data_IF_796519991333
#
_entry.id   IF_796519991333
#
_cell.length_a   1.000
_cell.length_b   1.000
_cell.length_c   1.000
_cell.angle_alpha   90.00
_cell.angle_beta   90.00
_cell.angle_gamma   90.00
#
_symmetry.space_group_name_H-M   'P 1'
#
loop_
_entity.id
_entity.type
_entity.pdbx_description
1 polymer ?
#
# COMPACT_ATOMS: atom_id res chain seq x y z
N UNK A 1 15.80 4.69 -4.06
CA UNK A 1 14.12 5.42 -5.03
C UNK A 1 13.09 4.25 -5.20
N UNK A 2 12.74 5.26 -4.42
CA UNK A 2 10.83 5.07 -5.09
C UNK A 2 10.01 4.19 -5.08
N UNK A 3 8.85 4.83 -4.17
CA UNK A 3 7.85 3.97 -3.75
C UNK A 3 6.87 4.09 -5.59
N UNK A 4 7.54 3.53 -6.42
CA UNK A 4 6.27 2.76 -6.96
C UNK A 4 5.21 2.66 -6.73
N UNK A 5 4.26 2.87 -6.56
CA UNK A 5 2.73 2.78 -6.32
C UNK A 5 2.38 1.66 -7.84
N UNK A 6 1.04 0.28 -7.40
CA UNK A 6 0.78 0.10 -9.04
C UNK A 6 0.32 1.25 -9.28
N UNK A 7 0.15 0.97 -10.84
CA UNK A 7 0.18 2.03 -11.80
C UNK A 7 -1.86 2.47 -11.58
N UNK A 8 -1.68 3.08 -10.59
CA UNK A 8 -3.22 3.85 -10.08
C UNK A 8 -3.09 5.56 -10.35
N UNK A 9 -3.79 5.94 -11.41
CA UNK A 9 -3.56 7.23 -11.24
C UNK A 9 -4.94 8.15 -9.94
N UNK A 10 -4.04 9.61 -9.60
CA UNK A 10 -4.71 9.70 -8.62
C UNK A 10 -5.41 10.95 -8.87
N UNK A 11 -6.87 11.05 -8.85
CA UNK A 11 -7.60 12.44 -9.12
C UNK A 11 -7.11 13.48 -9.11
N UNK A 12 -6.59 14.74 -9.43
CA UNK A 12 -6.44 15.97 -8.78
C UNK A 12 -7.23 16.61 -7.99
N UNK A 13 -7.06 17.35 -7.25
CA UNK A 13 -8.08 18.76 -6.54
C UNK A 13 -8.67 19.44 -7.63
N UNK A 14 -8.15 19.90 -8.71
CA UNK A 14 -8.89 20.54 -9.56
C UNK A 14 -9.86 19.80 -10.43
N UNK A 15 -9.49 18.80 -10.53
CA UNK A 15 -10.46 17.48 -11.41
C UNK A 15 -11.94 17.78 -10.34
N UNK A 16 -11.51 17.98 -9.29
CA UNK A 16 -12.55 17.65 -8.29
C UNK A 16 -13.56 18.72 -8.10
N UNK A 17 -12.74 20.42 -7.55
CA UNK A 17 -13.71 20.94 -7.85
C UNK A 17 -14.25 21.59 -8.50
N UNK A 18 -14.31 21.14 -10.29
CA UNK A 18 -15.50 21.43 -11.35
C UNK A 18 -16.34 20.43 -10.83
N UNK A 19 -16.53 19.48 -10.27
CA UNK A 19 -17.94 18.87 -9.85
C UNK A 19 -18.56 19.93 -8.30
N UNK A 20 -19.80 20.32 -8.17
CA UNK A 20 -20.11 20.65 -7.26
C UNK A 20 -20.25 19.67 -6.04
N UNK A 21 -19.70 19.72 -5.44
CA UNK A 21 -19.50 18.32 -4.32
C UNK A 21 -20.95 18.88 -3.27
N UNK A 22 -21.83 17.82 -3.52
CA UNK A 22 -22.69 17.62 -2.72
C UNK A 22 -22.35 17.51 -1.11
N UNK A 23 -23.22 17.61 0.08
CA UNK A 23 -22.79 17.35 1.44
C UNK A 23 -22.48 16.13 1.79
N UNK A 24 -22.95 14.97 1.12
CA UNK A 24 -22.44 13.60 0.98
C UNK A 24 -21.03 13.46 1.04
N UNK A 25 -20.81 14.02 -0.31
CA UNK A 25 -19.44 13.89 -1.04
C UNK A 25 -18.15 14.65 0.02
N UNK A 26 -18.63 15.72 0.82
CA UNK A 26 -17.83 16.47 1.66
C UNK A 26 -17.82 15.49 3.14
N UNK A 27 -19.07 14.60 3.67
CA UNK A 27 -19.17 13.86 4.59
C UNK A 27 -18.10 12.79 4.18
N UNK A 28 -17.68 12.06 3.51
CA UNK A 28 -17.04 11.11 2.67
C UNK A 28 -15.54 11.75 2.37
N UNK A 29 -15.38 12.88 2.19
CA UNK A 29 -14.29 13.72 2.35
C UNK A 29 -13.48 13.75 3.63
N UNK A 30 -14.30 14.24 4.46
CA UNK A 30 -13.75 14.95 5.96
C UNK A 30 -13.70 13.14 6.61
N UNK A 31 -14.68 12.10 6.73
CA UNK A 31 -13.90 11.35 7.02
C UNK A 31 -12.54 10.49 6.72
N UNK A 32 -12.71 10.22 5.75
CA UNK A 32 -11.28 10.10 4.85
C UNK A 32 -9.85 10.75 5.38
N UNK A 33 -10.42 11.89 5.40
CA UNK A 33 -8.96 12.99 5.72
C UNK A 33 -9.16 13.17 7.51
N UNK A 34 -9.72 12.22 8.11
CA UNK A 34 -10.02 12.40 9.61
C UNK A 34 -8.26 11.94 10.16
N UNK A 35 -7.94 12.39 11.80
CA UNK A 35 -7.17 11.09 12.24
C UNK A 35 -7.71 10.16 12.68
N UNK A 36 -8.88 10.39 12.89
CA UNK A 36 -9.65 8.48 13.34
C UNK A 36 -9.78 7.41 12.34
N UNK A 37 -9.85 7.82 11.16
CA UNK A 37 -9.18 7.51 9.99
C UNK A 37 -7.87 7.22 9.97
N UNK A 38 -7.07 7.74 10.01
CA UNK A 38 -5.57 7.31 10.10
C UNK A 38 -5.17 6.32 10.73
N UNK A 39 -5.53 6.36 12.44
CA UNK A 39 -5.64 5.02 13.37
C UNK A 39 -6.18 4.51 13.05
N UNK A 40 -7.66 4.24 12.47
CA UNK A 40 -8.00 3.06 11.76
C UNK A 40 -7.14 2.32 10.34
N UNK A 41 -7.06 2.62 9.83
CA UNK A 41 -5.81 2.14 8.56
C UNK A 41 -4.91 1.46 9.68
N UNK A 42 -4.21 1.96 10.73
CA UNK A 42 -3.35 1.71 11.17
C UNK A 42 -3.78 0.03 12.08
N UNK A 43 -5.11 0.35 12.92
CA UNK A 43 -5.68 -0.43 13.53
C UNK A 43 -5.93 -2.15 12.28
N UNK A 44 -6.52 -1.35 11.55
CA UNK A 44 -6.39 -2.74 10.32
C UNK A 44 -5.15 -3.38 9.97
N UNK A 45 -4.28 -2.25 9.32
CA UNK A 45 -2.84 -2.88 9.13
C UNK A 45 -2.42 -4.00 10.31
N UNK A 46 -2.44 -4.12 11.63
CA UNK A 46 -1.93 -4.49 12.79
C UNK A 46 -2.81 -6.54 12.57
N UNK A 47 -3.56 -5.81 12.05
CA UNK A 47 -4.90 -7.36 12.42
C UNK A 47 -4.41 -8.17 10.80
N UNK A 48 -3.46 -7.31 9.94
CA UNK A 48 -2.63 -8.46 8.65
C UNK A 48 -2.39 -9.35 9.31
N UNK A 49 -1.40 -8.87 10.41
CA UNK A 49 -0.80 -10.38 11.30
C UNK A 49 -1.11 -11.11 11.25
N UNK A 50 -2.71 -11.97 11.25
CA UNK A 50 -2.93 -12.83 11.70
C UNK A 50 -4.42 -13.77 10.79
N UNK A 51 -4.75 -12.13 9.86
CA UNK A 51 -5.74 -12.35 8.97
C UNK A 51 -6.15 -12.04 7.93
N UNK A 52 -6.92 -12.10 6.88
CA UNK A 52 -7.14 -11.30 5.68
C UNK A 52 -6.02 -10.55 4.64
N UNK A 53 -5.15 -11.22 4.89
CA UNK A 53 -3.82 -10.89 3.87
C UNK A 53 -4.43 -11.17 2.54
N UNK A 54 -4.40 -10.55 1.18
CA UNK A 54 -4.53 -10.58 0.27
C UNK A 54 -3.15 -10.71 -0.71
N UNK A 55 -2.86 -12.24 -1.37
CA UNK A 55 -2.04 -12.40 -2.03
C UNK A 55 -1.78 -12.52 -3.70
N UNK A 56 -1.18 -12.58 -4.31
CA UNK A 56 -1.18 -13.07 -5.44
C UNK A 56 -0.33 -14.43 -6.18
N UNK A 57 -0.63 -14.88 -7.53
CA UNK A 57 -0.16 -16.41 -7.66
C UNK A 57 1.38 -15.30 -8.13
N UNK A 58 2.37 -16.46 -7.96
CA UNK A 58 3.65 -16.17 -8.86
C UNK A 58 3.42 -17.31 -9.88
N UNK A 59 3.60 -16.44 -11.70
CA UNK A 59 3.35 -16.85 -12.27
C UNK A 59 4.83 -16.93 -13.29
N UNK A 60 4.58 -18.25 -14.20
CA UNK A 60 5.65 -18.18 -15.04
C UNK A 60 5.31 -18.57 -16.23
N UNK A 61 5.67 -18.14 -17.55
CA UNK A 61 5.01 -18.77 -19.29
C UNK A 61 3.55 -18.84 -18.58
N UNK A 62 2.70 -18.39 -18.07
CA UNK A 62 1.42 -19.03 -17.87
C UNK A 62 0.80 -19.80 -17.56
N UNK A 63 1.67 -20.00 -16.65
CA UNK A 63 1.51 -21.01 -15.59
C UNK A 63 1.45 -21.00 -13.99
N UNK A 64 0.91 -21.39 -12.94
CA UNK A 64 1.14 -21.20 -11.76
C UNK A 64 2.47 -21.08 -10.94
N UNK A 65 3.56 -20.55 -10.85
CA UNK A 65 4.26 -21.28 -9.67
C UNK A 65 4.72 -21.36 -8.85
N UNK A 66 4.49 -20.15 -7.88
CA UNK A 66 3.92 -20.41 -7.00
C UNK A 66 2.15 -19.94 -6.35
N UNK A 67 1.74 -20.36 -5.92
CA UNK A 67 -0.38 -20.43 -5.89
C UNK A 67 -0.02 -19.35 -4.82
N UNK A 68 -0.96 -18.76 -4.74
CA UNK A 68 -1.08 -17.64 -3.57
C UNK A 68 -1.53 -17.95 -2.01
N UNK A 69 -1.94 -19.28 -1.97
CA UNK A 69 -2.41 -20.36 -1.23
C UNK A 69 -1.27 -20.49 -0.56
N UNK A 70 -0.56 -21.12 -0.74
CA UNK A 70 1.14 -21.37 -0.45
C UNK A 70 1.97 -20.02 0.27
N UNK A 71 1.65 -19.09 -0.65
CA UNK A 71 2.20 -17.96 0.39
C UNK A 71 1.28 -17.65 1.51
N UNK A 72 0.54 -17.86 1.31
CA UNK A 72 -0.45 -17.54 2.58
C UNK A 72 0.10 -18.57 3.78
N UNK A 73 0.09 -19.85 3.45
CA UNK A 73 0.83 -20.43 4.42
C UNK A 73 1.93 -20.57 4.85
N UNK A 74 2.80 -20.30 3.73
CA UNK A 74 4.23 -19.49 4.71
C UNK A 74 4.40 -18.58 5.53
N UNK A 75 3.37 -17.02 4.88
CA UNK A 75 3.33 -16.06 5.63
C UNK A 75 2.30 -16.28 7.45
N UNK A 76 1.32 -16.96 7.19
CA UNK A 76 0.88 -17.59 8.56
C UNK A 76 1.68 -18.27 9.06
N UNK A 77 2.72 -19.22 8.70
CA UNK A 77 3.59 -20.38 9.67
C UNK A 77 4.56 -19.47 10.09
N UNK A 78 4.96 -18.08 10.62
CA UNK A 78 5.88 -17.47 11.28
C UNK A 78 5.11 -17.60 12.55
N UNK A 79 5.96 -17.30 13.72
CA UNK A 79 5.54 -17.07 14.79
C UNK A 79 4.81 -16.32 14.84
N UNK A 80 4.15 -16.14 16.11
CA UNK A 80 3.21 -14.70 16.60
C UNK A 80 3.69 -13.65 16.61
N UNK A 81 4.80 -13.61 17.49
CA UNK A 81 5.47 -12.58 17.54
C UNK A 81 6.38 -11.79 16.92
N UNK A 82 6.06 -12.39 15.39
CA UNK A 82 6.84 -11.26 13.93
C UNK A 82 5.22 -10.36 14.11
N UNK A 83 5.90 -9.17 14.16
CA UNK A 83 4.85 -7.86 13.53
C UNK A 83 4.56 -7.99 11.65
N UNK A 84 3.65 -7.22 11.31
CA UNK A 84 3.34 -7.07 10.20
C UNK A 84 4.72 -7.27 9.01
N UNK A 85 5.46 -5.94 8.97
CA UNK A 85 6.35 -5.81 8.24
C UNK A 85 7.31 -7.15 8.76
N UNK A 86 7.88 -7.94 9.56
CA UNK A 86 8.74 -8.63 9.67
C UNK A 86 8.53 -9.81 9.02
N UNK A 87 7.16 -10.42 9.05
CA UNK A 87 6.80 -11.13 8.84
C UNK A 87 6.43 -11.36 7.09
N UNK A 88 6.63 -10.44 6.30
CA UNK A 88 6.08 -10.05 5.12
C UNK A 88 7.37 -9.99 4.88
N UNK A 89 8.57 -9.24 5.31
CA UNK A 89 9.90 -9.87 4.94
C UNK A 89 10.76 -11.06 4.84
N UNK A 90 10.32 -12.15 5.73
CA UNK A 90 10.56 -13.19 6.13
C UNK A 90 9.97 -14.15 4.99
N UNK A 91 8.52 -14.00 4.46
CA UNK A 91 8.05 -14.53 3.49
C UNK A 91 8.63 -14.23 1.71
N UNK A 92 9.33 -12.89 1.97
CA UNK A 92 9.93 -12.72 0.86
C UNK A 92 10.77 -13.63 0.33
N UNK A 93 11.82 -13.74 1.45
CA UNK A 93 12.99 -14.39 1.62
C UNK A 93 12.62 -15.83 1.10
N UNK A 94 11.55 -16.50 2.17
CA UNK A 94 11.14 -17.73 1.62
C UNK A 94 11.05 -18.10 0.41
N UNK A 95 10.13 -17.16 -0.44
CA UNK A 95 9.29 -17.26 -1.69
C UNK A 95 10.51 -17.10 -2.51
N UNK A 96 12.22 -16.33 -2.40
CA UNK A 96 13.13 -16.38 -2.99
C UNK A 96 13.78 -17.41 -3.05
N UNK A 97 13.91 -18.30 -1.66
CA UNK A 97 14.71 -19.70 -1.51
C UNK A 97 13.51 -20.48 -2.41
N UNK A 98 12.41 -20.95 -2.41
CA UNK A 98 11.19 -21.20 -3.46
C UNK A 98 11.57 -21.07 -5.08
N UNK A 99 11.68 -19.47 -5.09
CA UNK A 99 12.19 -19.18 -6.46
C UNK A 99 13.70 -20.28 -7.07
N UNK A 100 14.21 -20.17 -6.38
CA UNK A 100 15.66 -20.31 -7.16
C UNK A 100 15.40 -22.13 -7.26
N UNK A 101 14.87 -22.85 -6.55
CA UNK A 101 14.64 -24.34 -6.35
C UNK A 101 14.04 -24.44 -7.83
N UNK A 102 12.34 -23.59 -7.82
CA UNK A 102 12.12 -24.26 -8.74
C UNK A 102 12.31 -23.62 -10.26
N UNK A 103 13.06 -22.98 -10.61
CA UNK A 103 13.46 -22.42 -11.42
C UNK A 103 14.84 -23.56 -12.07
N UNK A 104 15.62 -24.62 -11.49
CA UNK A 104 16.11 -25.58 -11.51
C UNK A 104 15.27 -26.88 -12.41
N UNK A 105 13.73 -26.78 -11.95
CA UNK A 105 12.87 -28.12 -12.19
C UNK A 105 12.31 -27.53 -13.41
N UNK A 106 12.46 -26.02 -13.68
CA UNK A 106 11.88 -25.12 -14.76
C UNK A 106 12.21 -25.49 -16.28
N UNK A 107 14.33 -25.37 -15.67
CA UNK A 107 14.81 -25.63 -17.05
C UNK A 107 14.92 -27.42 -17.31
N UNK A 108 14.65 -28.13 -16.94
CA UNK A 108 14.39 -29.34 -16.97
C UNK A 108 13.48 -29.85 -17.52
N UNK A 109 12.60 -28.89 -18.08
CA UNK A 109 10.96 -29.46 -18.39
C UNK A 109 11.32 -29.93 -19.85
N UNK A 110 10.28 -30.73 -20.41
CA UNK A 110 10.51 -31.45 -22.02
C UNK A 110 10.37 -29.94 -22.85
N UNK A 111 9.80 -28.78 -22.68
CA UNK A 111 10.18 -27.31 -23.71
C UNK A 111 11.36 -26.67 -23.76
N UNK A 112 12.06 -27.32 -22.34
CA UNK A 112 13.64 -26.87 -22.67
C UNK A 112 14.68 -27.78 -23.45
N UNK A 113 14.26 -29.34 -23.57
CA UNK A 113 14.34 -30.29 -23.93
C UNK A 113 14.29 -29.70 -25.26
N UNK A 114 13.41 -29.87 -26.05
CA UNK A 114 12.97 -29.60 -27.55
C UNK A 114 13.89 -28.35 -27.77
N UNK A 115 13.70 -27.67 -27.26
CA UNK A 115 14.30 -25.81 -27.61
C UNK A 115 16.02 -26.39 -27.37
N UNK A 116 16.42 -27.07 -27.26
CA UNK A 116 18.14 -27.41 -27.14
C UNK A 116 18.49 -28.74 -28.19
N UNK A 117 17.43 -29.02 -28.39
CA UNK A 117 17.83 -30.71 -29.41
C UNK A 117 19.02 -30.15 -29.98
N UNK A 118 18.89 -29.20 -30.98
CA UNK A 118 20.41 -29.18 -31.85
C UNK A 118 21.23 -28.75 -31.36
N UNK A 119 21.81 -28.64 -30.22
CA UNK A 119 22.45 -27.77 -29.54
C UNK A 119 23.77 -28.22 -28.78
N UNK A 120 25.06 -27.92 -29.24
CA UNK A 120 26.12 -28.37 -28.71
C UNK A 120 25.81 -28.64 -27.11
N UNK A 121 26.85 -29.68 -26.31
CA UNK A 121 26.68 -29.21 -24.91
C UNK A 121 27.16 -28.27 -24.34
N UNK A 122 27.99 -27.60 -24.71
CA UNK A 122 28.16 -26.06 -24.24
C UNK A 122 27.59 -25.03 -24.21
N UNK A 123 26.83 -25.37 -25.50
CA UNK A 123 25.06 -24.66 -26.25
C UNK A 123 24.28 -24.69 -24.76
N UNK A 124 24.26 -25.77 -24.72
CA UNK A 124 23.28 -26.39 -23.79
C UNK A 124 23.11 -25.62 -22.60
N UNK A 125 24.39 -25.85 -21.90
CA UNK A 125 25.02 -25.07 -21.06
C UNK A 125 24.79 -23.78 -21.05
N UNK A 126 25.32 -23.23 -21.48
CA UNK A 126 25.05 -21.42 -22.03
C UNK A 126 23.22 -21.41 -21.98
N UNK A 127 22.67 -21.92 -22.55
CA UNK A 127 21.26 -21.62 -23.03
C UNK A 127 20.32 -22.19 -21.43
N UNK A 128 20.93 -22.50 -20.65
CA UNK A 128 20.36 -23.39 -19.21
C UNK A 128 20.54 -21.97 -18.37
N UNK A 129 22.01 -21.75 -18.45
CA UNK A 129 22.59 -20.70 -17.63
C UNK A 129 21.79 -18.90 -17.66
N UNK A 130 21.96 -19.11 -19.05
CA UNK A 130 21.13 -17.66 -19.50
C UNK A 130 19.95 -17.43 -18.96
N UNK A 131 19.08 -18.53 -19.67
CA UNK A 131 17.73 -19.00 -18.97
C UNK A 131 16.62 -18.63 -17.49
N UNK A 132 18.29 -19.43 -16.66
CA UNK A 132 17.77 -19.54 -15.52
C UNK A 132 17.99 -18.14 -14.86
N UNK A 133 19.01 -17.19 -15.48
CA UNK A 133 18.46 -15.86 -15.24
C UNK A 133 17.79 -15.61 -15.29
N UNK A 134 17.64 -15.29 -16.60
CA UNK A 134 16.69 -14.86 -16.96
C UNK A 134 14.92 -14.74 -16.20
N UNK A 135 14.58 -15.69 -16.15
CA UNK A 135 13.48 -16.20 -15.23
C UNK A 135 13.95 -15.46 -13.81
N UNK A 136 15.07 -15.78 -13.49
CA UNK A 136 14.99 -15.22 -11.75
C UNK A 136 15.56 -14.01 -11.88
N UNK A 137 15.70 -12.93 -12.86
CA UNK A 137 15.90 -11.63 -12.92
C UNK A 137 14.11 -11.68 -13.26
N UNK A 138 13.52 -11.80 -13.81
CA UNK A 138 11.83 -11.76 -13.95
C UNK A 138 11.18 -11.41 -12.41
N UNK A 139 11.45 -12.65 -12.08
CA UNK A 139 10.47 -13.25 -11.06
C UNK A 139 11.02 -12.48 -9.48
N UNK A 140 12.46 -12.07 -9.70
CA UNK A 140 13.04 -12.00 -8.29
C UNK A 140 12.75 -10.13 -8.43
N UNK A 141 12.26 -9.53 -9.46
CA UNK A 141 11.66 -7.94 -9.65
C UNK A 141 10.13 -8.08 -9.18
N UNK A 142 8.88 -9.21 -9.70
CA UNK A 142 8.43 -9.10 -9.23
C UNK A 142 7.90 -9.22 -7.89
N UNK A 143 8.76 -10.22 -6.85
CA UNK A 143 9.11 -10.05 -5.29
C UNK A 143 9.43 -8.78 -5.26
N UNK A 144 9.94 -8.43 -5.11
CA UNK A 144 10.89 -7.29 -4.82
C UNK A 144 10.17 -6.02 -4.73
N UNK A 145 9.07 -5.64 -6.50
CA UNK A 145 8.33 -4.92 -5.93
C UNK A 145 7.17 -5.34 -5.23
N UNK A 146 7.08 -6.06 -4.75
CA UNK A 146 5.83 -6.50 -3.88
C UNK A 146 4.71 -6.89 -4.82
N UNK A 147 4.69 -7.48 -6.14
CA UNK A 147 3.81 -8.09 -7.24
C UNK A 147 3.03 -9.21 -6.55
N UNK A 148 3.46 -9.79 -5.78
CA UNK A 148 3.28 -10.79 -4.83
C UNK A 148 2.43 -10.94 -3.80
N UNK A 149 1.49 -8.82 -3.60
CA UNK A 149 0.83 -8.39 -3.07
C UNK A 149 -0.40 -7.96 -3.61
N UNK A 150 -1.71 -8.39 -2.86
CA UNK A 150 -2.65 -8.05 -4.01
C UNK A 150 -3.24 -6.93 -3.20
N UNK A 151 -2.83 -5.12 -3.39
CA UNK A 151 -3.05 -4.67 -2.60
C UNK A 151 -4.10 -3.61 -3.01
N UNK A 152 -4.59 -3.74 -4.26
CA UNK A 152 -6.01 -3.20 -4.53
C UNK A 152 -7.45 -3.90 -3.78
N UNK A 153 -6.78 -5.01 -3.69
CA UNK A 153 -7.73 -6.02 -3.29
C UNK A 153 -7.64 -5.64 -1.69
N UNK A 154 -6.57 -5.65 -1.05
CA UNK A 154 -6.32 -5.31 -0.13
C UNK A 154 -7.04 -4.11 1.02
N UNK A 155 -6.90 -3.11 -0.03
CA UNK A 155 -7.34 -1.72 0.24
C UNK A 155 -9.07 -2.07 0.50
N UNK A 156 -9.55 -2.71 -0.89
CA UNK A 156 -11.08 -2.74 -0.53
C UNK A 156 -11.42 -3.60 0.38
N UNK A 157 -10.88 -4.69 0.55
CA UNK A 157 -11.02 -5.67 2.49
C UNK A 157 -10.84 -4.62 3.36
N UNK A 158 -9.77 -3.55 3.45
CA UNK A 158 -10.21 -2.46 4.50
C UNK A 158 -11.28 -1.77 4.82
N UNK A 159 -11.66 -1.00 3.42
CA UNK A 159 -12.52 -0.42 3.18
C UNK A 159 -14.21 -1.02 4.04
N UNK A 160 -13.97 -2.54 3.48
CA UNK A 160 -14.81 -3.37 4.33
C UNK A 160 -15.17 -3.14 5.60
N UNK A 161 -14.19 -3.02 5.84
CA UNK A 161 -13.67 -3.74 7.29
C UNK A 161 -13.99 -2.37 8.34
N UNK A 162 -13.82 -0.95 7.68
CA UNK A 162 -13.93 0.29 8.27
C UNK A 162 -15.26 0.47 8.97
N UNK A 163 -16.38 -0.12 8.70
CA UNK A 163 -17.64 0.22 9.74
C UNK A 163 -17.54 -0.59 11.06
N UNK A 164 -16.57 -1.70 11.59
CA UNK A 164 -15.87 -2.55 12.38
C UNK A 164 -15.12 -1.86 13.28
N UNK A 165 -14.72 -0.87 12.58
CA UNK A 165 -13.15 -0.42 13.57
C UNK A 165 -13.50 0.77 13.96
N UNK A 166 -14.16 2.02 13.08
CA UNK A 166 -14.62 3.14 12.97
C UNK A 166 -16.40 3.60 12.78
N UNK A 167 -16.31 4.27 14.11
CA UNK A 167 -17.82 4.61 14.02
C UNK A 167 -17.97 5.62 13.05
N UNK A 168 -18.79 5.15 11.83
CA UNK A 168 -18.88 5.87 10.86
C UNK A 168 -19.92 7.09 11.22
N UNK A 169 -21.30 6.81 12.02
CA UNK A 169 -21.94 7.56 12.24
C UNK A 169 -21.92 8.44 12.85
N UNK A 170 -20.85 8.88 14.06
CA UNK A 170 -20.12 10.04 14.33
C UNK A 170 -19.27 11.32 13.20
N UNK A 171 -19.71 10.37 12.01
CA UNK A 171 -19.46 11.21 10.48
C UNK A 171 -20.81 11.29 10.14
N UNK A 172 -21.99 11.41 10.38
CA UNK A 172 -22.37 11.65 9.64
C UNK A 172 -22.84 10.29 8.71
N UNK A 173 -22.57 9.56 8.36
CA UNK A 173 -22.66 8.36 7.35
C UNK A 173 -22.76 6.88 7.95
N UNK A 174 -23.88 6.84 6.91
CA UNK A 174 -24.70 5.64 6.80
C UNK A 174 -23.85 4.70 6.71
N UNK A 175 -24.25 3.23 6.83
CA UNK A 175 -23.50 1.60 6.33
C UNK A 175 -24.15 1.92 4.86
N UNK A 176 -24.80 2.15 4.65
CA UNK A 176 -25.51 1.92 3.33
C UNK A 176 -24.81 3.31 2.18
N UNK A 177 -24.81 4.67 2.57
CA UNK A 177 -23.64 5.27 1.90
C UNK A 177 -22.75 4.85 1.78
N UNK A 178 -22.18 4.08 2.78
CA UNK A 178 -20.54 3.31 2.37
C UNK A 178 -20.42 2.33 1.92
N UNK A 179 -21.08 1.69 1.77
CA UNK A 179 -21.36 0.38 0.76
C UNK A 179 -21.43 0.85 -0.47
N UNK A 180 -22.12 2.09 -0.91
CA UNK A 180 -22.34 2.62 -2.25
C UNK A 180 -20.76 3.07 -2.18
N UNK A 181 -20.08 3.71 -1.67
CA UNK A 181 -18.70 4.29 -1.75
C UNK A 181 -18.02 3.47 -1.70
N UNK A 182 -17.84 1.82 -1.29
CA UNK A 182 -17.11 0.82 -1.42
C UNK A 182 -17.38 0.45 -2.89
N UNK A 183 -18.22 0.65 -3.83
CA UNK A 183 -18.90 0.34 -5.09
C UNK A 183 -18.13 1.03 -6.10
N UNK A 184 -18.14 2.66 -5.88
CA UNK A 184 -17.62 4.02 -6.42
C UNK A 184 -15.71 3.43 -6.33
N UNK A 185 -14.98 3.56 -5.15
CA UNK A 185 -14.27 3.27 -5.30
C UNK A 185 -13.43 1.91 -6.23
N UNK A 186 -14.16 0.55 -6.01
CA UNK A 186 -14.12 -0.10 -6.60
C UNK A 186 -14.09 -0.02 -8.41
N UNK A 187 -15.19 0.67 -8.70
CA UNK A 187 -15.35 0.96 -9.98
C UNK A 187 -14.27 2.15 -10.74
N UNK A 188 -13.32 3.04 -9.57
CA UNK A 188 -12.84 3.53 -10.32
C UNK A 188 -10.99 3.10 -10.16
N UNK A 189 -10.82 1.89 -8.90
CA UNK A 189 -9.69 1.29 -9.42
C UNK A 189 -9.54 0.13 -10.02
N UNK A 190 -10.72 -0.43 -10.61
CA UNK A 190 -10.46 -1.19 -12.28
C UNK A 190 -10.51 -0.62 -13.36
N UNK A 191 -10.79 1.54 -13.11
CA UNK A 191 -10.54 2.18 -14.26
C UNK A 191 -8.45 2.28 -13.77
N UNK A 192 -8.07 2.03 -13.12
CA UNK A 192 -6.37 2.71 -12.27
C UNK A 192 -6.82 3.62 -12.38
N UNK A 193 -8.41 3.96 -11.12
CA UNK A 193 -8.07 5.54 -10.61
C UNK A 193 -8.04 5.54 -8.76
N UNK A 194 -8.08 6.09 -8.32
CA UNK A 194 -8.12 6.33 -6.98
C UNK A 194 -8.58 8.06 -7.06
N UNK A 195 -9.68 8.52 -5.89
CA UNK A 195 -9.91 9.50 -5.64
C UNK A 195 -8.70 10.17 -4.27
N UNK A 196 -8.39 11.53 -4.39
CA UNK A 196 -7.62 12.27 -4.02
C UNK A 196 -7.57 11.70 -2.43
N UNK A 197 -9.06 12.00 -1.90
CA UNK A 197 -9.14 11.67 -0.67
C UNK A 197 -8.95 10.20 0.20
N UNK A 198 -8.90 9.02 -0.89
CA UNK A 198 -8.37 7.51 -0.93
C UNK A 198 -6.95 7.54 -1.51
N UNK A 199 -6.08 8.66 -1.89
CA UNK A 199 -4.98 8.13 -2.03
C UNK A 199 -4.20 8.55 -1.18
N UNK A 200 -3.97 9.25 0.17
CA UNK A 200 -3.62 9.06 1.41
C UNK A 200 -3.43 7.61 2.41
N UNK A 201 -4.64 7.18 2.08
CA UNK A 201 -5.03 5.85 3.24
C UNK A 201 -4.16 4.66 2.60
N UNK A 202 -4.20 4.72 0.70
CA UNK A 202 -4.13 3.75 -0.15
C UNK A 202 -2.64 3.85 0.03
N UNK A 203 -1.57 4.49 0.43
CA UNK A 203 -0.41 4.86 0.00
C UNK A 203 0.14 4.40 1.99
N UNK A 204 -0.43 4.81 2.36
CA UNK A 204 -0.31 4.77 3.98
C UNK A 204 -0.50 2.83 4.78
N UNK A 205 -1.77 2.55 3.56
CA UNK A 205 -1.39 0.87 4.32
C UNK A 205 -0.19 0.41 3.46
N UNK A 206 -0.26 0.63 1.88
CA UNK A 206 0.89 0.08 1.40
C UNK A 206 2.30 0.15 2.24
N UNK A 207 2.67 1.47 2.57
CA UNK A 207 3.77 1.56 3.64
C UNK A 207 3.97 0.78 4.51
N UNK A 208 2.64 0.65 5.39
CA UNK A 208 2.91 -0.48 6.78
C UNK A 208 2.72 -1.48 6.27
N UNK A 209 2.51 -1.96 5.20
CA UNK A 209 2.71 -3.59 4.87
C UNK A 209 3.79 -4.08 4.26
N UNK A 210 4.68 -2.83 3.41
CA UNK A 210 6.02 -3.07 3.09
C UNK A 210 7.22 -2.62 3.98
N UNK A 211 6.79 -1.40 4.89
CA UNK A 211 8.04 -1.03 5.68
C UNK A 211 8.51 0.12 5.40
N UNK A 212 8.05 0.29 4.18
CA UNK A 212 8.65 1.69 3.36
C UNK A 212 8.15 2.81 4.50
N UNK A 213 9.33 3.07 5.15
CA UNK A 213 8.89 4.48 6.02
C UNK A 213 9.92 5.32 5.32
N UNK A 214 9.34 6.46 5.07
CA UNK A 214 10.19 7.86 4.49
C UNK A 214 11.47 8.25 4.94
N UNK A 215 12.22 8.85 4.73
CA UNK A 215 13.77 9.53 5.03
C UNK A 215 13.91 9.67 6.17
N UNK A 216 14.60 8.56 6.92
CA UNK A 216 15.28 9.27 8.24
C UNK A 216 16.22 9.92 8.17
N UNK A 217 16.66 10.44 6.98
CA UNK A 217 17.67 11.61 7.08
C UNK A 217 17.32 13.03 7.08
N UNK A 218 16.10 13.08 7.00
CA UNK A 218 15.37 14.06 6.51
C UNK A 218 15.11 15.14 7.72
N UNK A 219 15.89 15.73 8.56
CA UNK A 219 15.63 16.81 10.24
C UNK A 219 15.12 17.85 9.82
N UNK A 220 14.42 18.41 8.98
CA UNK A 220 13.15 19.62 8.97
C UNK A 220 12.43 19.82 7.78
N UNK A 221 11.69 19.98 8.21
CA UNK A 221 10.29 19.59 7.07
C UNK A 221 9.44 21.09 7.20
N UNK A 222 9.37 22.00 6.24
CA UNK A 222 8.67 22.99 5.49
C UNK A 222 6.96 22.92 5.23
N UNK A 223 5.99 23.22 5.91
CA UNK A 223 4.75 22.71 5.22
C UNK A 223 4.11 24.32 4.77
N UNK A 224 3.84 24.25 3.98
CA UNK A 224 3.17 25.99 3.65
C UNK A 224 1.70 25.74 3.55
N UNK A 225 0.80 26.67 3.58
CA UNK A 225 -0.39 26.17 3.60
C UNK A 225 -0.74 25.06 3.73
N UNK A 226 -0.97 25.16 5.53
CA UNK A 226 -1.29 24.30 6.06
C UNK A 226 -2.53 23.97 6.35
N UNK A 227 -3.14 24.73 6.37
CA UNK A 227 -4.93 24.57 5.93
C UNK A 227 -5.55 23.87 4.54
N UNK A 228 -4.67 23.83 3.68
CA UNK A 228 -4.61 22.97 2.56
C UNK A 228 -4.73 21.44 2.93
N UNK A 229 -3.82 21.10 3.79
CA UNK A 229 -3.67 19.29 4.66
C UNK A 229 -4.82 19.35 5.07
N UNK A 230 -5.29 17.59 4.59
CA UNK A 230 -6.03 17.16 5.87
C UNK A 230 -5.27 16.53 7.10
N UNK A 231 -5.74 16.53 8.61
CA UNK A 231 -5.12 16.10 9.78
C UNK A 231 -4.54 14.49 9.21
N UNK A 232 -5.56 13.77 8.61
CA UNK A 232 -4.43 12.11 8.04
C UNK A 232 -3.41 12.46 7.45
N UNK A 233 -3.33 13.57 6.58
CA UNK A 233 -2.45 14.19 5.48
C UNK A 233 -1.20 14.46 6.11
N UNK A 234 -0.97 15.29 7.39
CA UNK A 234 -0.11 15.48 8.47
C UNK A 234 0.28 14.33 9.52
N UNK A 235 -0.49 13.55 9.62
CA UNK A 235 -0.19 11.95 10.65
C UNK A 235 0.66 11.33 9.93
N UNK A 236 0.09 11.19 7.94
CA UNK A 236 1.25 10.59 7.16
C UNK A 236 2.33 11.23 6.95
N UNK A 237 3.00 12.37 7.14
CA UNK A 237 3.91 13.25 6.95
C UNK A 237 4.38 12.68 8.24
N UNK A 238 4.35 12.72 9.04
CA UNK A 238 5.06 12.61 10.04
C UNK A 238 5.16 11.40 10.42
N UNK A 239 4.80 10.41 10.00
CA UNK A 239 4.77 9.12 9.44
C UNK A 239 5.68 8.59 8.74
N UNK A 240 5.87 9.14 7.86
CA UNK A 240 6.84 9.32 6.70
C UNK A 240 7.93 9.78 6.99
N UNK A 241 8.43 11.37 7.51
CA UNK A 241 9.69 11.31 7.87
C UNK A 241 9.84 11.66 9.62
N UNK A 242 9.90 10.28 10.61
CA UNK A 242 9.63 10.37 12.37
C UNK A 242 10.67 11.28 12.32
N UNK A 243 12.04 11.28 12.25
CA UNK A 243 12.78 12.15 12.71
C UNK A 243 13.23 13.77 12.03
N UNK A 244 11.76 13.87 11.49
CA UNK A 244 12.16 15.65 10.60
C UNK A 244 11.17 16.81 12.13
N UNK A 245 12.02 17.67 12.06
CA UNK A 245 10.87 18.34 12.57
C UNK A 245 10.17 19.77 12.16
N UNK A 246 9.00 19.40 12.25
CA UNK A 246 7.99 20.74 10.93
C UNK A 246 7.87 21.78 11.38
N UNK A 247 8.25 23.14 10.11
CA UNK A 247 7.35 24.43 10.65
C UNK A 247 6.55 24.14 9.72
N UNK A 248 5.03 24.87 10.16
CA UNK A 248 3.87 25.08 9.66
C UNK A 248 3.88 26.14 9.25
N UNK A 249 3.06 26.55 8.27
CA UNK A 249 2.98 28.23 7.81
C UNK A 249 1.42 28.05 6.67
N UNK A 250 0.92 29.17 7.43
CA UNK A 250 -0.42 29.34 7.10
C UNK A 250 -1.18 29.70 7.71
N UNK A 251 -2.63 29.90 7.58
CA UNK A 251 -3.53 30.36 8.54
C UNK A 251 -4.08 29.21 8.69
N UNK A 252 -3.93 28.87 10.43
CA UNK A 252 -4.37 28.08 11.11
C UNK A 252 -6.39 28.28 11.39
N UNK A 253 -6.97 29.17 11.64
CA UNK A 253 -8.38 29.48 11.47
C UNK A 253 -9.02 28.51 10.36
N UNK A 254 -8.02 28.64 8.87
CA UNK A 254 -8.88 28.21 7.83
C UNK A 254 -8.59 27.18 7.43
N UNK A 255 -7.57 26.62 8.25
CA UNK A 255 -7.15 24.85 8.42
C UNK A 255 -8.88 24.34 8.75
N UNK A 256 -9.03 23.20 7.93
CA UNK A 256 -10.12 22.34 7.90
C UNK A 256 -10.03 21.17 9.34
N UNK A 257 -9.56 21.73 10.66
CA UNK A 257 -9.81 21.44 11.82
C UNK A 257 -10.72 21.57 12.62
N UNK A 258 -11.91 20.78 12.10
CA UNK A 258 -13.03 20.79 12.69
C UNK A 258 -13.05 19.46 14.07
N UNK A 259 -12.75 18.83 13.65
CA UNK A 259 -12.37 17.51 14.85
C UNK A 259 -10.93 18.59 15.93
N UNK A 260 -11.24 18.09 17.57
CA UNK A 260 -10.33 18.35 18.67
C UNK A 260 -8.99 17.55 18.33
N UNK A 261 -9.40 16.17 17.61
CA UNK A 261 -8.19 15.08 17.59
C UNK A 261 -6.89 15.87 15.97
N UNK A 262 -7.83 16.89 15.56
CA UNK A 262 -6.59 17.78 14.53
C UNK A 262 -5.99 18.93 15.26
N UNK A 263 -6.38 19.67 16.02
CA UNK A 263 -6.18 20.53 17.16
C UNK A 263 -4.82 19.69 17.73
N UNK A 264 -4.84 18.66 18.45
CA UNK A 264 -3.98 17.38 18.44
C UNK A 264 -2.83 17.71 18.01
N UNK A 265 -2.89 17.14 17.02
CA UNK A 265 -1.90 16.51 16.21
C UNK A 265 -1.16 18.09 15.59
N UNK A 266 -1.97 19.25 15.34
CA UNK A 266 -1.34 20.21 14.89
C UNK A 266 -0.11 20.79 16.23
N UNK A 267 -0.55 20.26 17.43
CA UNK A 267 0.75 20.81 19.20
C UNK A 267 1.62 19.82 18.59
N UNK A 268 1.19 18.22 18.69
CA UNK A 268 1.86 17.43 18.92
C UNK A 268 2.88 17.65 17.39
N UNK A 269 2.42 18.47 15.84
CA UNK A 269 3.49 18.52 15.24
C UNK A 269 4.21 20.11 14.99
N UNK A 270 3.38 20.72 15.71
CA UNK A 270 3.77 21.87 15.78
C UNK A 270 4.64 22.49 17.06
N UNK A 271 5.24 21.50 17.97
CA UNK A 271 5.43 22.03 19.72
C UNK A 271 7.04 22.64 18.98
N UNK A 272 7.22 23.03 17.53
CA UNK A 272 8.76 23.12 17.15
C UNK A 272 8.54 24.81 16.38
N UNK A 273 7.38 25.12 15.59
CA UNK A 273 6.72 26.47 15.79
C UNK A 273 5.69 26.74 14.08
N UNK A 274 4.38 27.38 14.38
CA UNK A 274 3.16 27.59 13.63
C UNK A 274 3.50 29.31 13.90
N UNK A 275 3.62 29.57 12.58
CA UNK A 275 3.84 30.85 12.33
C UNK A 275 2.35 31.01 11.29
N UNK A 276 1.81 31.77 11.87
CA UNK A 276 -0.22 32.42 11.24
C UNK A 276 0.48 33.53 10.12
#
# INVERSE_FOLDING_TARGET
>A
SSHRLPSVQVETLSERFTEQLDKTAQKLTDVKGSLDYFRAVSAYANHLNKEDMRFRNLMFNGDILIPKEKIAEIYYGFNENYNLRNRLESTKEELMKILNRKIHVEMRKKWVEDAVQNLSKEEIQQFHAEGEEEILNADKEFISRNHWLSINNQFVHMLKEMPKILNLADFGISNELWAEEIKATVGRLKKGRLSLADASSYIYLYDLMTGKRGDKDIRYLFIDEVQDYSAFQLAFLKFSFPRAQFTLLGDLNQAIFTHENSRKLLGELGSDSIQS
#
